data_IF_859831858894
#
_entry.id   IF_859831858894
#
_cell.length_a   1.000
_cell.length_b   1.000
_cell.length_c   1.000
_cell.angle_alpha   90.00
_cell.angle_beta   90.00
_cell.angle_gamma   90.00
#
_symmetry.space_group_name_H-M   'P 1'
#
loop_
_entity.id
_entity.type
_entity.pdbx_description
1 polymer ?
#
# COMPACT_ATOMS: atom_id res chain seq x y z
N UNK A 1 -9.59 4.27 -21.48
CA UNK A 1 -9.36 3.77 -19.87
C UNK A 1 -10.14 4.54 -19.30
N UNK A 2 -10.99 4.02 -18.48
CA UNK A 2 -11.81 4.82 -17.35
C UNK A 2 -10.72 4.15 -15.94
N UNK A 3 -10.32 5.46 -14.85
CA UNK A 3 -9.25 5.66 -13.76
C UNK A 3 -10.51 5.61 -13.00
N UNK A 4 -11.38 4.50 -12.39
CA UNK A 4 -11.58 4.47 -11.42
C UNK A 4 -12.50 2.82 -11.08
N UNK A 5 -12.61 2.53 -9.57
CA UNK A 5 -13.00 1.56 -8.71
C UNK A 5 -12.15 0.95 -7.54
N UNK A 6 -10.77 1.06 -7.82
CA UNK A 6 -10.04 0.23 -6.78
C UNK A 6 -9.76 1.12 -5.61
N UNK A 7 -10.58 2.37 -5.19
CA UNK A 7 -10.46 2.88 -4.30
C UNK A 7 -11.27 2.69 -3.27
N UNK A 8 -12.58 1.57 -3.30
CA UNK A 8 -13.55 1.31 -2.48
C UNK A 8 -13.42 -0.06 -1.24
N UNK A 9 -12.69 -0.97 -1.82
CA UNK A 9 -12.96 -2.35 -1.39
C UNK A 9 -11.75 -3.24 -0.90
N UNK A 10 -10.67 -2.47 -0.56
CA UNK A 10 -8.84 -3.04 -0.46
C UNK A 10 -9.68 -3.63 0.87
N UNK A 11 -9.25 -4.74 1.35
CA UNK A 11 -9.19 -4.86 3.14
C UNK A 11 -8.06 -5.09 3.27
N UNK A 12 -7.20 -4.48 4.33
CA UNK A 12 -5.71 -4.48 4.25
C UNK A 12 -5.37 -4.60 6.00
N UNK A 13 -4.75 -5.27 6.02
CA UNK A 13 -3.98 -5.82 7.26
C UNK A 13 -3.02 -5.48 7.33
N UNK A 14 -2.38 -4.44 8.16
CA UNK A 14 -0.75 -4.01 8.41
C UNK A 14 -0.48 -4.04 10.19
N UNK A 15 0.69 -4.57 10.21
CA UNK A 15 1.04 -4.37 11.54
C UNK A 15 2.14 -2.95 11.43
N UNK A 16 2.11 -2.18 13.02
CA UNK A 16 2.68 -1.41 13.29
C UNK A 16 3.69 -1.37 14.54
N UNK A 17 4.98 -1.28 14.63
CA UNK A 17 5.52 -1.00 15.76
C UNK A 17 5.97 0.29 16.01
N UNK A 18 5.25 0.82 17.17
CA UNK A 18 5.18 1.89 17.85
C UNK A 18 6.75 1.46 19.26
N UNK A 19 7.00 2.94 19.22
CA UNK A 19 7.98 3.21 20.49
C UNK A 19 7.48 4.46 21.11
N UNK A 20 7.61 4.17 22.55
CA UNK A 20 7.08 4.91 23.30
C UNK A 20 8.61 5.91 23.52
N UNK A 21 9.05 7.10 23.45
CA UNK A 21 10.15 8.28 23.97
C UNK A 21 9.59 8.58 25.22
N UNK A 22 10.03 7.98 26.53
CA UNK A 22 9.72 8.82 27.78
C UNK A 22 9.80 9.98 27.50
N UNK A 23 11.11 10.64 27.34
CA UNK A 23 11.54 12.20 27.08
C UNK A 23 10.51 13.02 26.99
N UNK A 24 9.32 12.51 26.01
CA UNK A 24 8.33 14.02 25.41
C UNK A 24 7.02 13.32 26.03
N UNK A 25 6.66 12.69 27.39
CA UNK A 25 5.83 12.11 27.73
C UNK A 25 5.02 13.39 28.31
N UNK A 26 5.45 14.56 28.52
CA UNK A 26 4.80 15.65 28.90
C UNK A 26 3.74 15.91 28.04
N UNK A 27 3.90 15.57 26.65
CA UNK A 27 3.37 16.70 25.53
C UNK A 27 2.51 15.43 24.79
N UNK A 28 2.67 14.20 25.38
CA UNK A 28 1.67 12.99 24.83
C UNK A 28 0.28 13.10 25.61
N UNK A 29 0.63 13.47 27.08
CA UNK A 29 -0.87 13.16 28.11
C UNK A 29 -1.35 14.73 28.41
N UNK A 30 -0.69 15.56 27.30
CA UNK A 30 -1.47 16.72 27.80
C UNK A 30 -2.58 17.35 26.11
N UNK A 31 -2.49 16.86 24.91
CA UNK A 31 -2.86 16.92 23.97
C UNK A 31 -3.73 15.99 23.00
N UNK A 32 -3.86 14.53 23.67
CA UNK A 32 -4.82 13.69 22.81
C UNK A 32 -5.28 12.85 23.41
N UNK A 33 -6.29 12.53 24.28
CA UNK A 33 -6.94 11.68 24.83
C UNK A 33 -6.80 9.96 24.61
N UNK A 34 -6.13 9.93 23.55
CA UNK A 34 -5.06 8.23 23.48
C UNK A 34 -4.32 8.05 21.93
N UNK A 35 -3.07 8.45 22.39
CA UNK A 35 -2.28 8.69 21.43
C UNK A 35 -1.88 7.40 20.74
N UNK A 36 -2.25 6.45 21.31
CA UNK A 36 -2.36 4.98 20.58
C UNK A 36 -3.58 4.68 19.78
N UNK A 37 -4.91 5.91 20.33
CA UNK A 37 -6.07 5.72 19.02
C UNK A 37 -5.49 6.44 18.00
N UNK A 38 -5.01 7.59 17.96
CA UNK A 38 -4.93 8.66 17.17
C UNK A 38 -4.07 8.13 16.35
N UNK A 39 -2.72 7.11 17.07
CA UNK A 39 -1.91 7.07 16.00
C UNK A 39 -2.48 5.79 15.14
N UNK A 40 -3.10 4.85 15.60
CA UNK A 40 -3.99 4.04 14.42
C UNK A 40 -4.97 4.65 13.36
N UNK A 41 -5.71 5.72 13.52
CA UNK A 41 -6.25 6.19 12.62
C UNK A 41 -5.18 7.21 11.96
N UNK A 42 -4.20 7.68 12.41
CA UNK A 42 -3.14 8.20 11.40
C UNK A 42 -2.62 7.13 10.25
N UNK A 43 -2.58 5.88 10.58
CA UNK A 43 -2.10 4.84 10.10
C UNK A 43 -2.97 4.65 8.82
N UNK A 44 -4.51 4.32 9.14
CA UNK A 44 -5.14 4.12 8.54
C UNK A 44 -5.34 5.02 7.65
N UNK A 45 -5.45 6.62 7.55
CA UNK A 45 -5.54 7.68 6.73
C UNK A 45 -4.39 7.71 5.91
N UNK A 46 -3.41 7.75 5.91
CA UNK A 46 -1.87 7.59 5.62
C UNK A 46 -2.03 6.33 4.20
N UNK A 47 -2.45 5.46 4.62
CA UNK A 47 -1.88 3.78 4.33
C UNK A 47 -3.04 4.43 2.99
N UNK A 48 -4.47 4.28 3.31
CA UNK A 48 -5.25 4.57 2.35
C UNK A 48 -5.25 5.76 1.34
N UNK A 49 -4.29 6.46 1.94
CA UNK A 49 -4.01 7.79 0.97
C UNK A 49 -2.92 7.32 0.02
N UNK A 50 -2.04 6.55 0.28
CA UNK A 50 -0.91 6.36 -0.14
C UNK A 50 -1.32 5.04 -1.26
N UNK A 51 -2.18 4.46 -0.82
CA UNK A 51 -2.48 2.82 -2.19
C UNK A 51 -3.84 3.55 -3.06
N UNK A 52 -4.63 4.32 -2.26
CA UNK A 52 -5.09 5.34 -3.52
C UNK A 52 -4.67 5.63 -4.51
N UNK A 53 -3.36 6.38 -4.33
CA UNK A 53 -2.46 6.88 -5.58
C UNK A 53 -1.69 6.03 -6.42
N UNK A 54 -1.79 4.58 -6.25
CA UNK A 54 -1.26 3.03 -6.35
C UNK A 54 -2.53 2.34 -7.13
N UNK A 55 -2.15 2.10 -7.93
CA UNK A 55 -2.53 0.70 -9.04
C UNK A 55 -2.06 -0.52 -8.04
N UNK A 56 -2.72 -1.31 -8.21
CA UNK A 56 -2.76 -2.68 -7.15
C UNK A 56 -1.57 -3.68 -7.96
N UNK A 57 -1.11 -3.40 -9.23
CA UNK A 57 0.24 -3.99 -9.59
C UNK A 57 1.29 -3.43 -8.99
N UNK A 58 1.40 -1.66 -8.48
CA UNK A 58 2.37 -1.40 -8.00
C UNK A 58 2.55 -1.76 -6.32
N UNK A 59 1.47 -1.67 -5.95
CA UNK A 59 0.90 -2.11 -4.54
C UNK A 59 1.46 -3.66 -4.40
N UNK A 60 1.86 -4.81 -5.08
CA UNK A 60 1.91 -5.81 -5.30
C UNK A 60 3.63 -6.00 -5.37
N UNK A 61 3.79 -4.95 -6.05
CA UNK A 61 5.37 -5.11 -6.80
C UNK A 61 6.35 -4.18 -5.72
N UNK A 62 5.98 -3.08 -5.36
CA UNK A 62 6.77 -2.16 -4.33
C UNK A 62 6.15 -1.84 -3.23
N UNK A 63 5.81 -3.03 -2.37
CA UNK A 63 5.00 -3.34 -1.16
C UNK A 63 6.26 -2.56 -0.04
N UNK A 64 7.85 -2.95 -0.17
CA UNK A 64 8.69 -1.98 1.04
C UNK A 64 8.73 -0.33 0.46
N UNK A 65 8.79 -0.28 -0.60
CA UNK A 65 8.70 1.21 -1.07
C UNK A 65 7.33 1.95 -0.43
N UNK A 66 6.35 1.37 -0.26
CA UNK A 66 4.87 2.12 0.32
C UNK A 66 5.13 1.63 1.87
N UNK A 67 5.78 0.56 2.41
CA UNK A 67 5.95 0.72 3.81
C UNK A 67 6.90 1.89 4.14
N UNK A 68 7.96 2.14 3.79
CA UNK A 68 9.08 3.04 3.32
C UNK A 68 8.13 4.36 4.17
N UNK A 69 7.46 5.03 3.51
CA UNK A 69 6.31 5.76 2.63
C UNK A 69 5.62 6.21 3.64
N UNK A 70 4.97 5.55 3.98
CA UNK A 70 3.90 5.34 4.84
C UNK A 70 4.59 5.63 6.59
N UNK A 71 5.96 4.76 7.00
CA UNK A 71 6.46 5.06 7.73
C UNK A 71 7.42 6.11 7.98
N UNK A 72 7.88 6.86 7.54
CA UNK A 72 7.97 8.12 7.18
C UNK A 72 6.91 9.18 7.64
N UNK A 73 5.43 9.07 6.74
CA UNK A 73 4.62 10.01 6.88
C UNK A 73 4.33 9.94 8.39
N UNK A 74 3.68 8.63 9.03
CA UNK A 74 2.87 8.32 10.55
C UNK A 74 4.04 8.78 11.57
N UNK A 75 5.83 8.84 11.44
CA UNK A 75 6.63 9.13 11.89
C UNK A 75 6.53 10.32 12.45
N UNK A 76 6.67 11.36 11.06
CA UNK A 76 6.43 12.57 11.30
C UNK A 76 5.41 13.37 11.90
N UNK A 77 3.94 12.47 11.35
CA UNK A 77 2.68 12.85 12.13
C UNK A 77 2.44 12.18 13.80
N UNK A 78 3.34 11.45 14.26
CA UNK A 78 3.17 10.91 15.52
C UNK A 78 4.14 11.77 16.57
N UNK A 79 5.20 12.38 16.10
CA UNK A 79 6.13 13.78 16.91
C UNK A 79 5.33 14.62 18.16
N UNK A 80 4.46 15.36 17.70
CA UNK A 80 3.59 15.84 18.66
C UNK A 80 2.77 14.82 19.37
N UNK A 81 2.53 13.61 19.27
CA UNK A 81 2.47 13.12 20.21
C UNK A 81 3.28 12.23 21.18
N UNK A 82 5.13 12.65 21.13
CA UNK A 82 5.87 11.71 21.58
C UNK A 82 5.93 10.27 20.75
N UNK A 83 5.81 9.90 20.32
CA UNK A 83 5.09 8.58 19.42
C UNK A 83 6.46 8.66 18.62
N UNK A 84 6.96 7.93 18.34
CA UNK A 84 8.06 7.20 17.32
C UNK A 84 7.53 6.18 16.73
N UNK A 85 7.80 6.23 15.25
CA UNK A 85 7.36 4.82 14.51
C UNK A 85 8.75 4.58 14.13
N UNK A 86 8.90 2.78 14.71
CA UNK A 86 10.21 2.12 14.11
C UNK A 86 10.44 1.74 12.64
N UNK A 87 8.92 0.91 12.64
CA UNK A 87 8.61 0.26 11.65
C UNK A 87 7.19 0.17 11.13
N UNK A 88 7.36 0.27 9.90
CA UNK A 88 5.76 -0.04 9.14
C UNK A 88 5.90 -1.35 8.00
N UNK A 89 4.56 -2.52 8.70
CA UNK A 89 5.28 -3.55 7.95
C UNK A 89 3.26 -3.82 7.16
N UNK A 90 3.10 -4.36 5.61
CA UNK A 90 2.10 -4.63 5.18
C UNK A 90 2.12 -6.23 4.88
N UNK A 91 1.10 -6.69 5.80
CA UNK A 91 1.02 -8.49 6.17
C UNK A 91 0.18 -8.94 4.71
N UNK A 92 -0.94 -8.32 4.47
CA UNK A 92 -2.32 -8.86 4.11
C UNK A 92 -3.04 -7.91 3.11
N UNK A 93 -3.42 -8.31 1.96
CA UNK A 93 -3.88 -7.16 1.17
C UNK A 93 -4.91 -8.49 0.86
N UNK A 94 -5.94 -7.92 0.90
CA UNK A 94 -7.27 -8.86 1.01
C UNK A 94 -7.84 -8.27 -0.82
N UNK A 95 -8.30 -8.55 -1.44
CA UNK A 95 -9.08 -7.98 -2.93
C UNK A 95 -10.65 -8.55 -2.47
N UNK A 96 -11.54 -7.86 -2.80
CA UNK A 96 -12.62 -8.08 -3.03
C UNK A 96 -12.95 -9.55 -4.26
N UNK A 97 -13.06 -10.29 -4.11
CA UNK A 97 -13.89 -11.65 -5.59
C UNK A 97 -13.71 -10.99 -6.68
N UNK A 98 -15.12 -9.97 -6.57
CA UNK A 98 -15.09 -9.65 -7.91
C UNK A 98 -14.01 -8.74 -8.48
N UNK A 99 -13.15 -8.13 -7.79
CA UNK A 99 -11.64 -7.54 -8.58
C UNK A 99 -10.37 -8.52 -9.02
N UNK A 100 -10.53 -9.07 -8.06
CA UNK A 100 -10.11 -10.30 -8.24
C UNK A 100 -10.48 -11.31 -9.70
N UNK A 101 -11.10 -11.40 -9.84
CA UNK A 101 -11.65 -12.68 -10.65
C UNK A 101 -11.34 -11.27 -12.01
N UNK A 102 -11.62 -10.12 -12.41
CA UNK A 102 -11.65 -9.06 -13.38
C UNK A 102 -10.45 -9.00 -13.84
N UNK A 103 -9.25 -9.11 -12.76
CA UNK A 103 -7.77 -8.60 -13.19
C UNK A 103 -7.23 -9.89 -13.66
N UNK A 104 -7.80 -11.27 -13.21
CA UNK A 104 -7.34 -12.67 -13.57
C UNK A 104 -7.80 -12.48 -15.38
N UNK A 105 -8.61 -12.07 -15.73
CA UNK A 105 -9.10 -12.06 -16.90
C UNK A 105 -8.44 -11.35 -17.92
N UNK A 106 -8.09 -10.14 -16.99
CA UNK A 106 -7.22 -8.47 -17.75
C UNK A 106 -5.44 -9.13 -17.88
N UNK A 107 -5.21 -9.57 -16.97
CA UNK A 107 -3.84 -10.20 -16.50
C UNK A 107 -3.01 -11.05 -17.71
N UNK A 108 -4.58 -12.08 -18.12
CA UNK A 108 -4.64 -13.37 -19.01
C UNK A 108 -4.44 -12.80 -20.66
N UNK A 109 -5.46 -11.62 -20.55
CA UNK A 109 -5.50 -10.68 -22.66
C UNK A 109 -3.84 -10.56 -22.18
N UNK A 110 -3.43 -9.87 -21.28
CA UNK A 110 -2.31 -9.21 -21.56
C UNK A 110 -1.10 -9.97 -21.94
N UNK A 111 -1.06 -11.26 -21.08
CA UNK A 111 -0.36 -12.57 -21.47
C UNK A 111 -0.25 -13.13 -22.81
N UNK A 112 -1.31 -12.98 -23.33
CA UNK A 112 -1.96 -13.68 -24.35
C UNK A 112 -1.41 -12.68 -25.74
N UNK A 113 -1.33 -11.48 -25.16
CA UNK A 113 -1.18 -10.40 -26.25
C UNK A 113 0.35 -9.92 -26.58
N UNK A 114 1.09 -10.30 -25.16
CA UNK A 114 2.57 -10.36 -25.62
C UNK A 114 3.12 -11.77 -26.57
N UNK A 115 2.33 -12.94 -25.72
CA UNK A 115 2.83 -13.84 -26.63
C UNK A 115 2.45 -14.15 -27.93
N UNK A 116 1.21 -13.71 -28.06
CA UNK A 116 1.22 -13.45 -29.79
C UNK A 116 2.35 -12.44 -30.58
N UNK A 117 2.99 -11.38 -30.03
CA UNK A 117 3.68 -10.01 -30.54
C UNK A 117 5.14 -11.35 -30.18
N UNK A 118 5.40 -12.06 -29.29
CA UNK A 118 6.69 -12.58 -29.21
C UNK A 118 6.43 -13.70 -30.17
N UNK A 119 5.39 -14.66 -30.83
CA UNK A 119 5.50 -15.53 -31.83
C UNK A 119 5.86 -14.46 -32.81
N UNK A 120 4.94 -13.50 -33.72
CA UNK A 120 5.15 -12.86 -35.08
C UNK A 120 6.56 -12.34 -34.86
N UNK A 121 7.40 -12.03 -34.08
CA UNK A 121 8.38 -11.82 -34.07
C UNK A 121 9.67 -12.80 -34.17
N UNK A 122 9.09 -13.90 -33.75
CA UNK A 122 10.09 -15.02 -33.55
C UNK A 122 9.92 -15.60 -35.21
N UNK A 123 8.94 -15.40 -35.60
CA UNK A 123 8.57 -15.86 -36.93
C UNK A 123 9.58 -15.26 -38.59
N UNK A 124 8.97 -13.81 -37.95
CA UNK A 124 9.67 -13.20 -38.88
C UNK A 124 11.24 -13.18 -38.60
N UNK A 125 11.87 -13.43 -37.37
CA UNK A 125 13.54 -13.59 -37.07
C UNK A 125 14.10 -15.28 -37.91
N UNK A 126 13.05 -16.25 -37.97
CA UNK A 126 13.31 -17.48 -38.73
C UNK A 126 13.43 -17.51 -40.34
N UNK A 127 12.11 -16.51 -40.73
CA UNK A 127 12.20 -16.06 -41.98
C UNK A 127 13.38 -15.46 -42.84
N UNK A 128 14.78 -15.28 -42.16
CA UNK A 128 15.93 -14.24 -42.58
C UNK A 128 17.21 -15.29 -42.79
#
# INVERSE_FOLDING_TARGET
MPPEVLSTVLVISYSLQLVFNRRLQVVSVTMVNDAQFSTRLLAQTTLRNVLGTKTLSEILSERDAIATITEKVMDEGTLPWGVKVERVEIKDLRLPHQLTRSMAVEAEAVRRARAAVFHAEGEKNASK
#
